data_IF_566682002844
#
_entry.id   IF_566682002844
#
_cell.length_a   1.000
_cell.length_b   1.000
_cell.length_c   1.000
_cell.angle_alpha   90.00
_cell.angle_beta   90.00
_cell.angle_gamma   90.00
#
_symmetry.space_group_name_H-M   'P 1'
#
loop_
_entity.id
_entity.type
_entity.pdbx_description
1 polymer ?
#
# COMPACT_ATOMS: atom_id res chain seq x y z
N UNK A 1 -13.80 4.69 10.07
CA UNK A 1 -12.35 5.53 9.60
C UNK A 1 -12.29 4.10 9.21
N UNK A 2 -11.33 4.64 7.43
CA UNK A 2 -10.52 3.59 6.83
C UNK A 2 -9.67 4.90 6.28
N UNK A 3 -8.05 4.02 5.49
CA UNK A 3 -6.61 4.72 5.24
C UNK A 3 -6.15 5.28 6.73
N UNK A 4 -5.16 6.06 5.76
CA UNK A 4 -3.73 6.59 6.80
C UNK A 4 -3.57 7.92 6.17
N UNK A 5 -3.09 8.80 7.20
CA UNK A 5 -2.29 10.04 7.31
C UNK A 5 -3.05 10.84 6.22
N UNK A 6 -2.64 11.84 5.29
CA UNK A 6 -3.70 12.46 4.86
C UNK A 6 -4.59 11.84 3.72
N UNK A 7 -5.05 10.71 3.84
CA UNK A 7 -6.02 9.92 2.48
C UNK A 7 -6.95 9.60 3.61
N UNK A 8 -7.01 9.78 4.98
CA UNK A 8 -7.89 9.12 5.81
C UNK A 8 -9.62 9.66 5.74
N UNK A 9 -10.25 8.63 5.53
CA UNK A 9 -11.84 8.72 5.42
C UNK A 9 -12.66 8.64 6.77
N UNK A 10 -13.13 9.70 7.46
CA UNK A 10 -14.19 9.34 8.47
C UNK A 10 -15.48 9.49 7.91
N UNK A 11 -16.51 8.77 8.70
CA UNK A 11 -17.80 8.74 8.19
C UNK A 11 -18.70 8.50 10.04
N UNK A 12 -19.21 9.55 10.22
CA UNK A 12 -20.21 9.47 11.80
C UNK A 12 -21.68 9.09 11.21
N UNK A 13 -21.88 8.05 11.76
CA UNK A 13 -23.45 7.95 11.83
C UNK A 13 -24.65 9.07 11.70
N UNK A 14 -25.97 8.99 11.64
CA UNK A 14 -26.61 10.10 11.62
C UNK A 14 -27.33 9.78 13.03
N UNK A 15 -27.33 8.54 13.59
CA UNK A 15 -27.69 8.28 15.02
C UNK A 15 -27.01 8.10 16.00
N UNK A 16 -26.11 8.39 16.01
CA UNK A 16 -24.91 9.05 16.92
C UNK A 16 -25.50 10.86 16.94
N UNK A 17 -25.68 11.36 16.25
CA UNK A 17 -26.18 12.48 16.40
C UNK A 17 -27.44 12.73 17.31
N UNK A 18 -28.13 11.69 17.28
CA UNK A 18 -29.13 11.66 17.47
C UNK A 18 -29.26 11.28 18.52
N UNK A 19 -28.54 10.11 19.20
CA UNK A 19 -28.20 9.72 20.66
C UNK A 19 -27.51 10.87 21.51
N UNK A 20 -26.96 11.83 21.15
CA UNK A 20 -26.16 13.35 21.71
C UNK A 20 -25.37 13.54 21.11
N UNK A 21 -23.92 13.12 20.55
CA UNK A 21 -22.73 12.92 19.85
C UNK A 21 -22.87 14.24 19.08
N UNK A 22 -22.54 15.53 19.71
CA UNK A 22 -22.91 16.75 19.20
C UNK A 22 -21.66 17.53 18.91
N UNK A 23 -20.72 16.81 19.70
CA UNK A 23 -19.33 17.85 19.56
C UNK A 23 -18.47 16.90 19.13
N UNK A 24 -17.44 17.14 18.85
CA UNK A 24 -15.63 16.51 18.67
C UNK A 24 -15.14 16.29 19.53
N UNK A 25 -15.44 16.55 20.94
CA UNK A 25 -14.75 17.00 22.07
C UNK A 25 -14.38 15.21 22.35
N UNK A 26 -15.27 14.27 22.64
CA UNK A 26 -15.62 13.07 23.03
C UNK A 26 -14.81 12.66 21.96
N UNK A 27 -14.37 12.60 20.77
CA UNK A 27 -13.81 11.40 19.90
C UNK A 27 -12.76 11.90 20.38
N UNK A 28 -12.19 13.31 20.69
CA UNK A 28 -10.50 13.39 21.46
C UNK A 28 -10.66 13.15 22.77
N UNK A 29 -11.45 13.05 23.32
CA UNK A 29 -11.31 12.17 24.53
C UNK A 29 -11.14 10.83 24.56
N UNK A 30 -11.65 9.96 23.87
CA UNK A 30 -11.36 8.97 23.47
C UNK A 30 -10.41 8.09 22.68
N UNK A 31 -9.36 9.21 21.87
CA UNK A 31 -8.50 9.01 21.49
C UNK A 31 -7.60 9.41 22.38
N UNK A 32 -7.34 10.10 23.47
CA UNK A 32 -6.63 10.45 24.65
C UNK A 32 -6.62 9.17 25.32
N UNK A 33 -7.62 8.28 25.54
CA UNK A 33 -7.81 7.62 26.83
C UNK A 33 -6.86 6.12 25.68
N UNK A 34 -7.36 5.90 24.55
CA UNK A 34 -6.92 4.96 24.15
C UNK A 34 -5.50 4.83 23.80
N UNK A 35 -4.73 6.26 23.68
CA UNK A 35 -3.18 6.04 23.17
C UNK A 35 -2.76 5.84 24.85
N UNK A 36 -2.74 6.81 25.71
CA UNK A 36 -2.59 6.73 27.06
C UNK A 36 -2.67 4.98 27.70
N UNK A 37 -3.78 4.08 27.21
CA UNK A 37 -4.08 3.11 27.63
C UNK A 37 -3.04 1.98 27.15
N UNK A 38 -2.86 1.69 25.75
CA UNK A 38 -2.16 1.08 25.09
C UNK A 38 -0.52 1.27 25.02
N UNK A 39 -0.36 2.55 24.92
CA UNK A 39 1.16 3.10 24.88
C UNK A 39 1.96 3.48 26.34
N UNK A 40 2.67 2.71 26.99
CA UNK A 40 3.16 3.42 28.07
C UNK A 40 4.02 3.89 27.90
N UNK A 41 4.46 4.51 26.75
CA UNK A 41 5.74 5.60 26.74
C UNK A 41 4.82 7.04 26.63
N UNK A 42 3.64 7.10 26.48
CA UNK A 42 3.37 8.38 26.66
C UNK A 42 3.04 9.02 28.10
N UNK A 43 3.73 9.96 27.97
CA UNK A 43 3.50 10.80 29.36
C UNK A 43 2.22 11.66 30.12
N UNK A 44 2.06 11.94 28.08
CA UNK A 44 1.07 13.47 28.55
C UNK A 44 0.93 13.15 26.98
N UNK A 45 -0.62 13.79 26.50
CA UNK A 45 -0.85 13.50 25.25
C UNK A 45 -2.11 14.98 25.10
N UNK A 46 -1.99 16.01 23.86
CA UNK A 46 -3.16 16.68 23.47
C UNK A 46 -3.41 16.14 22.06
N UNK A 47 -4.66 16.21 22.35
CA UNK A 47 -5.65 15.53 20.42
C UNK A 47 -6.20 17.46 19.98
N UNK A 48 -5.53 17.42 19.08
CA UNK A 48 -7.01 18.65 18.36
C UNK A 48 -6.97 18.19 17.50
N UNK A 49 -8.58 18.80 17.35
CA UNK A 49 -9.45 18.61 16.07
C UNK A 49 -9.62 19.68 14.92
N UNK A 50 -9.58 19.58 13.73
CA UNK A 50 -9.60 20.51 13.01
C UNK A 50 -10.37 20.74 11.78
N UNK A 51 -11.77 21.23 12.19
CA UNK A 51 -12.42 21.33 10.52
C UNK A 51 -12.50 22.62 10.42
N UNK A 52 -11.83 23.48 10.28
CA UNK A 52 -11.65 25.26 9.57
C UNK A 52 -10.82 24.51 8.62
N UNK A 53 -11.60 25.25 7.32
CA UNK A 53 -10.62 25.07 6.65
C UNK A 53 -9.16 25.73 6.73
N UNK A 54 -8.92 27.12 6.57
CA UNK A 54 -8.55 27.99 6.39
C UNK A 54 -7.50 27.71 7.83
N UNK A 55 -7.34 27.12 8.38
CA UNK A 55 -6.24 26.74 9.45
C UNK A 55 -6.00 25.37 8.71
N UNK A 56 -6.69 23.97 8.08
CA UNK A 56 -6.11 22.83 7.52
C UNK A 56 -5.37 23.34 6.73
N UNK A 57 -5.60 24.46 5.35
CA UNK A 57 -4.83 24.64 4.38
C UNK A 57 -3.65 25.41 5.05
N UNK A 58 -3.18 25.95 6.15
CA UNK A 58 -2.31 26.62 6.65
C UNK A 58 -1.36 25.66 7.37
N UNK A 59 -2.01 24.03 7.77
CA UNK A 59 -1.49 23.26 8.37
C UNK A 59 -0.91 21.89 7.88
N UNK A 60 -1.68 21.99 6.85
CA UNK A 60 -1.56 20.53 6.04
C UNK A 60 0.11 20.20 5.17
N UNK A 61 0.73 21.52 4.95
CA UNK A 61 2.03 21.31 4.29
C UNK A 61 2.29 20.93 5.40
N UNK A 62 2.65 21.31 6.36
CA UNK A 62 3.89 21.06 8.05
C UNK A 62 3.40 19.46 7.80
N UNK A 63 2.31 19.25 8.05
CA UNK A 63 1.89 17.50 8.24
C UNK A 63 2.13 16.65 6.95
N UNK A 64 1.83 17.46 5.46
CA UNK A 64 2.51 16.38 4.31
C UNK A 64 4.62 16.62 4.33
N UNK A 65 4.75 16.98 4.97
CA UNK A 65 6.90 17.17 4.84
C UNK A 65 7.36 16.35 5.99
N UNK A 66 6.28 16.33 7.50
CA UNK A 66 6.60 14.84 8.16
C UNK A 66 6.61 13.48 7.26
N UNK A 67 5.43 13.75 6.38
CA UNK A 67 5.56 12.35 5.53
C UNK A 67 6.46 11.78 4.92
N UNK A 68 6.80 12.98 4.19
CA UNK A 68 7.81 13.26 2.95
C UNK A 68 9.41 13.06 4.16
N UNK A 69 9.58 13.39 5.00
CA UNK A 69 10.85 13.33 5.82
C UNK A 69 10.64 11.61 6.11
N UNK A 70 9.52 11.07 6.52
CA UNK A 70 9.38 9.56 6.87
C UNK A 70 9.48 8.66 6.33
N UNK A 71 8.89 9.06 4.76
CA UNK A 71 9.22 8.35 3.53
C UNK A 71 10.81 8.05 3.08
N UNK A 72 11.39 9.09 2.92
CA UNK A 72 12.94 9.52 2.28
C UNK A 72 13.89 8.53 3.54
N UNK A 73 13.59 8.02 4.45
CA UNK A 73 14.26 7.51 5.57
C UNK A 73 14.62 5.92 5.34
N UNK A 74 13.30 5.83 4.30
CA UNK A 74 13.15 4.23 4.22
C UNK A 74 13.62 3.99 2.72
N UNK A 75 14.12 5.26 2.34
CA UNK A 75 14.51 4.81 0.51
C UNK A 75 15.98 4.52 0.79
N UNK A 76 16.32 4.97 1.34
CA UNK A 76 17.91 4.38 1.98
C UNK A 76 18.25 3.25 2.70
N UNK A 77 17.14 2.27 2.84
CA UNK A 77 17.58 1.00 3.34
C UNK A 77 16.85 0.03 2.44
N UNK A 78 17.33 -1.32 2.38
CA UNK A 78 17.05 -2.11 1.26
C UNK A 78 16.98 -3.51 1.70
N UNK A 79 16.26 -4.27 1.43
CA UNK A 79 16.18 -5.64 2.38
C UNK A 79 17.59 -6.23 2.32
N UNK A 80 19.05 -6.02 1.78
CA UNK A 80 19.74 -6.67 1.56
C UNK A 80 20.71 -6.25 3.04
N UNK A 81 20.20 -5.00 3.45
CA UNK A 81 20.99 -4.52 4.77
C UNK A 81 20.35 -4.58 6.04
N UNK A 82 19.44 -5.52 5.79
CA UNK A 82 18.52 -6.28 7.24
C UNK A 82 18.68 -7.71 7.12
N UNK A 83 18.77 -8.26 8.75
CA UNK A 83 18.53 -9.58 9.02
C UNK A 83 17.07 -10.01 9.04
N UNK A 84 16.25 -8.94 9.66
CA UNK A 84 15.00 -8.85 10.19
C UNK A 84 13.59 -8.22 9.41
N UNK A 85 12.64 -8.80 8.76
CA UNK A 85 11.33 -8.56 8.24
C UNK A 85 10.49 -7.83 9.26
N UNK A 86 9.38 -7.70 9.10
CA UNK A 86 8.28 -7.45 10.04
C UNK A 86 7.06 -8.15 9.28
N UNK A 87 6.23 -8.58 10.15
CA UNK A 87 4.82 -9.59 9.63
C UNK A 87 4.06 -8.42 10.57
N UNK A 88 2.86 -8.32 9.90
CA UNK A 88 1.22 -7.77 10.15
C UNK A 88 0.37 -8.52 10.24
N UNK A 89 -0.41 -8.82 10.78
CA UNK A 89 -2.67 -9.91 11.25
C UNK A 89 -2.87 -8.58 11.44
N UNK A 90 -2.79 -7.68 11.83
CA UNK A 90 -4.01 -6.93 12.29
C UNK A 90 -5.44 -6.98 11.49
N UNK A 91 -5.19 -7.55 9.91
CA UNK A 91 -6.37 -7.08 9.12
C UNK A 91 -7.15 -8.38 9.10
N UNK A 92 -6.46 -9.69 9.62
CA UNK A 92 -6.89 -10.82 9.99
C UNK A 92 -8.41 -10.94 10.74
N UNK A 93 -8.73 -9.75 11.41
CA UNK A 93 -9.99 -9.65 11.93
C UNK A 93 -11.10 -9.82 10.85
N UNK A 94 -10.93 -9.47 9.43
CA UNK A 94 -11.63 -9.27 8.35
C UNK A 94 -11.30 -10.19 7.34
N UNK A 95 -9.89 -10.56 6.91
CA UNK A 95 -9.19 -11.41 6.10
C UNK A 95 -8.65 -12.50 6.81
N UNK A 96 -9.09 -13.60 7.08
CA UNK A 96 -8.04 -14.26 8.45
C UNK A 96 -7.44 -14.62 8.09
N UNK A 97 -6.80 -15.42 6.67
CA UNK A 97 -5.85 -15.94 5.75
C UNK A 97 -4.23 -14.71 4.92
N UNK A 98 -4.66 -13.52 5.63
CA UNK A 98 -3.86 -12.78 4.99
C UNK A 98 -3.31 -12.25 5.98
N UNK A 99 -1.65 -11.98 5.66
CA UNK A 99 -0.01 -11.96 6.33
C UNK A 99 0.42 -10.34 5.36
N UNK A 100 0.75 -9.89 6.14
CA UNK A 100 1.66 -8.31 5.20
C UNK A 100 2.89 -8.72 5.85
N UNK A 101 3.80 -8.62 5.17
CA UNK A 101 5.50 -9.48 4.68
C UNK A 101 5.38 -7.55 4.76
N UNK A 102 6.51 -6.79 5.06
CA UNK A 102 6.94 -5.86 5.31
C UNK A 102 8.65 -5.76 5.62
N UNK A 103 9.45 -4.99 4.35
CA UNK A 103 10.08 -5.41 4.64
C UNK A 103 11.07 -4.21 4.01
N UNK A 104 12.57 -3.36 4.16
CA UNK A 104 12.74 -2.09 3.40
C UNK A 104 12.30 -1.37 2.23
N UNK A 105 12.38 -3.03 1.54
CA UNK A 105 12.22 -2.44 -0.37
C UNK A 105 10.53 -2.37 -0.28
N UNK A 106 10.21 -3.30 0.58
CA UNK A 106 8.29 -3.33 0.48
C UNK A 106 7.37 -2.85 1.89
N UNK A 107 6.86 -1.90 1.47
CA UNK A 107 5.54 -1.24 2.75
C UNK A 107 4.76 -2.19 2.59
N UNK A 108 3.88 -2.17 3.72
CA UNK A 108 2.72 -3.00 3.85
C UNK A 108 1.57 -2.61 2.73
N UNK A 109 0.57 -2.89 2.54
CA UNK A 109 -0.17 -2.86 1.44
C UNK A 109 -1.19 -1.60 1.49
N UNK A 110 -1.31 -1.27 2.86
CA UNK A 110 -2.10 0.05 3.51
C UNK A 110 -1.38 1.03 3.17
N UNK A 111 -0.04 1.07 3.18
CA UNK A 111 0.59 2.13 2.59
C UNK A 111 1.43 2.71 3.94
N UNK A 112 0.60 2.50 5.57
CA UNK A 112 0.54 3.09 6.81
C UNK A 112 1.90 2.31 7.19
N UNK A 113 2.53 0.99 7.40
CA UNK A 113 3.28 0.54 7.84
C UNK A 113 4.63 0.10 6.84
N UNK A 114 5.51 1.11 7.74
CA UNK A 114 7.05 0.67 6.92
C UNK A 114 7.69 -0.22 7.71
N UNK A 115 9.08 -0.64 6.77
CA UNK A 115 9.97 -1.08 8.25
C UNK A 115 10.42 -0.55 8.99
N UNK A 116 10.86 0.72 9.59
CA UNK A 116 10.66 1.05 10.75
C UNK A 116 9.60 1.04 11.51
N UNK A 117 8.61 1.26 11.17
CA UNK A 117 7.19 1.46 11.68
C UNK A 117 6.70 0.10 12.46
N UNK A 118 7.59 -1.64 11.40
CA UNK A 118 7.25 -2.66 12.12
C UNK A 118 8.36 -2.84 13.04
N UNK A 119 9.34 -2.46 12.68
CA UNK A 119 10.12 -2.22 14.09
C UNK A 119 9.83 -1.94 15.73
N UNK A 120 9.51 -0.15 15.64
CA UNK A 120 9.00 0.05 16.89
C UNK A 120 7.74 -0.47 17.37
N UNK A 121 6.67 -1.07 16.38
CA UNK A 121 5.83 -1.76 16.99
C UNK A 121 6.34 -3.37 17.45
N UNK A 122 6.65 -4.04 17.05
CA UNK A 122 7.33 -4.87 17.86
C UNK A 122 8.01 -4.95 18.70
N UNK A 123 8.74 -3.61 18.79
CA UNK A 123 9.64 -3.58 20.57
C UNK A 123 8.68 -2.86 21.23
N UNK A 124 7.50 -1.88 20.89
CA UNK A 124 6.75 -1.40 21.97
C UNK A 124 5.66 -2.83 22.40
N UNK A 125 4.85 -3.61 21.77
CA UNK A 125 3.85 -4.71 21.68
C UNK A 125 5.03 -5.69 21.24
N UNK A 126 5.87 -6.34 21.94
CA UNK A 126 6.39 -7.53 21.79
C UNK A 126 5.11 -9.00 20.97
N UNK A 127 4.20 -8.86 21.77
CA UNK A 127 2.99 -10.08 21.71
C UNK A 127 1.91 -9.48 20.92
N UNK A 128 1.66 -7.91 20.10
CA UNK A 128 0.98 -7.57 19.37
C UNK A 128 0.61 -7.96 17.74
N UNK A 129 0.02 -7.41 17.18
CA UNK A 129 -0.56 -8.15 16.01
C UNK A 129 0.91 -7.56 15.24
N UNK A 130 1.76 -7.20 15.27
CA UNK A 130 3.19 -6.76 14.15
C UNK A 130 4.06 -7.25 14.82
N UNK A 131 4.91 -8.25 13.78
CA UNK A 131 5.98 -8.88 14.87
C UNK A 131 7.20 -9.32 14.23
N UNK A 132 8.32 -9.45 14.64
CA UNK A 132 9.86 -9.64 13.97
C UNK A 132 9.89 -10.97 12.90
N UNK A 133 10.23 -10.96 11.47
CA UNK A 133 10.30 -11.84 11.14
C UNK A 133 11.75 -12.59 10.76
N UNK A 134 12.88 -13.20 11.30
CA UNK A 134 14.12 -13.27 10.78
C UNK A 134 13.93 -13.68 9.22
N UNK A 135 14.85 -12.83 8.41
CA UNK A 135 14.78 -13.16 6.73
C UNK A 135 15.03 -14.39 6.66
N UNK A 136 15.93 -14.93 6.76
CA UNK A 136 16.27 -16.57 6.76
C UNK A 136 16.90 -16.47 5.51
N UNK A 137 17.29 -17.29 4.82
CA UNK A 137 17.65 -17.88 3.54
C UNK A 137 17.17 -17.07 2.12
N UNK A 138 17.64 -16.46 1.32
CA UNK A 138 17.49 -15.73 0.28
C UNK A 138 16.90 -16.73 -0.64
N UNK A 139 16.01 -17.11 -1.09
CA UNK A 139 15.67 -18.48 -2.48
C UNK A 139 15.79 -17.67 -3.46
N UNK A 140 15.21 -16.58 -3.67
CA UNK A 140 14.89 -16.10 -5.12
C UNK A 140 15.37 -15.05 -5.29
N UNK A 141 16.36 -14.27 -5.53
CA UNK A 141 16.39 -12.33 -5.17
C UNK A 141 16.11 -11.56 -6.06
N UNK A 142 14.85 -11.91 -7.43
CA UNK A 142 14.49 -11.51 -8.60
C UNK A 142 12.90 -10.90 -8.27
N UNK A 143 12.85 -12.64 -7.27
CA UNK A 143 10.81 -12.88 -7.06
C UNK A 143 11.07 -12.16 -4.99
N UNK A 144 12.25 -12.08 -4.77
CA UNK A 144 11.90 -11.63 -3.34
C UNK A 144 11.22 -12.81 -2.83
N UNK A 145 12.45 -14.25 -2.84
CA UNK A 145 11.43 -14.95 -2.12
C UNK A 145 12.36 -15.27 -0.89
N UNK A 146 11.68 -15.51 0.54
CA UNK A 146 12.77 -15.82 1.40
C UNK A 146 12.18 -16.76 2.59
N UNK A 147 13.11 -17.37 3.04
CA UNK A 147 12.92 -18.70 3.43
C UNK A 147 12.22 -18.66 5.02
N UNK A 148 12.08 -17.16 5.77
CA UNK A 148 11.51 -16.94 6.40
C UNK A 148 10.35 -16.18 6.38
N UNK A 149 10.41 -15.17 5.41
CA UNK A 149 8.65 -14.84 5.13
C UNK A 149 7.34 -16.35 4.57
N UNK A 150 8.76 -17.16 4.13
CA UNK A 150 7.62 -18.39 3.56
C UNK A 150 6.96 -19.33 4.61
N UNK A 151 7.88 -18.93 5.75
CA UNK A 151 7.29 -19.90 7.06
C UNK A 151 6.41 -19.06 7.87
N UNK A 152 6.67 -17.95 7.68
CA UNK A 152 5.50 -17.24 8.65
C UNK A 152 4.10 -17.38 7.82
N UNK A 153 4.37 -16.96 6.44
CA UNK A 153 3.19 -17.16 5.61
C UNK A 153 2.45 -18.65 5.98
N UNK A 154 3.02 -19.56 5.90
CA UNK A 154 2.11 -20.97 6.09
C UNK A 154 1.85 -20.81 7.36
N UNK A 155 2.39 -20.71 8.75
CA UNK A 155 1.98 -20.47 10.46
C UNK A 155 1.06 -19.79 10.02
N UNK A 156 1.15 -18.34 9.96
CA UNK A 156 -0.12 -17.22 9.98
C UNK A 156 -1.28 -17.21 9.20
N UNK A 157 -1.23 -17.90 7.64
CA UNK A 157 -2.12 -18.25 7.19
C UNK A 157 -2.92 -19.28 7.21
N UNK A 158 -2.63 -20.52 7.94
CA UNK A 158 -3.37 -21.22 8.92
C UNK A 158 -3.19 -22.37 7.83
N UNK A 159 -2.02 -22.55 7.62
CA UNK A 159 -1.28 -23.24 6.43
C UNK A 159 -2.30 -23.13 5.02
N UNK A 160 -2.82 -22.09 4.40
CA UNK A 160 -3.59 -21.68 3.57
C UNK A 160 -2.23 -21.69 2.31
N UNK A 161 -1.21 -20.55 2.71
CA UNK A 161 -0.46 -20.69 1.57
C UNK A 161 0.54 -20.91 2.33
N UNK A 162 1.75 -21.64 1.78
CA UNK A 162 3.59 -21.95 1.88
C UNK A 162 4.64 -20.77 1.28
N UNK A 163 3.91 -20.50 0.22
CA UNK A 163 5.39 -19.15 -0.33
C UNK A 163 4.74 -17.97 -0.61
N UNK A 164 5.47 -17.20 -1.00
CA UNK A 164 5.28 -15.48 -1.20
C UNK A 164 6.53 -14.81 -1.48
N UNK A 165 6.48 -14.42 -2.64
CA UNK A 165 7.07 -13.48 -3.45
C UNK A 165 6.76 -11.97 -3.44
N UNK A 166 7.85 -11.42 -2.96
CA UNK A 166 7.46 -9.87 -2.15
C UNK A 166 7.76 -9.01 -3.84
N UNK A 167 7.84 -9.08 -5.01
CA UNK A 167 8.49 -8.86 -5.78
C UNK A 167 7.73 -9.11 -6.77
N UNK A 168 6.75 -10.12 -7.31
CA UNK A 168 6.02 -10.43 -8.02
C UNK A 168 4.15 -10.70 -7.63
N UNK A 169 3.60 -10.19 -9.16
CA UNK A 169 2.23 -10.28 -8.99
C UNK A 169 1.61 -11.87 -9.45
N UNK A 170 2.71 -12.86 -10.26
CA UNK A 170 2.49 -13.84 -10.46
C UNK A 170 3.25 -14.94 -9.84
N UNK A 171 2.52 -16.42 -9.96
CA UNK A 171 2.30 -17.76 -9.44
C UNK A 171 2.37 -17.75 -7.70
N UNK A 172 2.78 -16.50 -6.74
CA UNK A 172 3.04 -16.59 -5.46
C UNK A 172 2.62 -15.21 -5.12
N UNK A 173 2.02 -14.40 -5.39
CA UNK A 173 1.77 -13.37 -5.18
C UNK A 173 1.80 -12.85 -4.06
N UNK A 174 1.95 -11.84 -2.99
CA UNK A 174 1.57 -11.30 -1.88
C UNK A 174 0.05 -11.19 -1.40
N UNK A 175 -0.86 -11.61 -0.96
CA UNK A 175 -1.98 -11.37 -0.37
C UNK A 175 -2.30 -10.31 0.01
N UNK A 176 -3.86 -10.04 -0.27
CA UNK A 176 -4.16 -8.56 0.03
C UNK A 176 -5.50 -9.00 1.28
N UNK A 177 -5.69 -7.55 1.94
CA UNK A 177 -6.67 -7.79 2.95
C UNK A 177 -7.93 -6.98 2.42
N UNK A 178 -7.51 -5.66 1.98
CA UNK A 178 -8.85 -4.83 1.54
C UNK A 178 -8.65 -3.63 1.96
N UNK A 179 -7.28 -2.99 2.85
CA UNK A 179 -7.24 -1.94 3.12
C UNK A 179 -6.21 -1.03 1.89
N UNK A 180 -6.05 -1.88 1.11
CA UNK A 180 -4.46 -1.46 0.05
C UNK A 180 -4.96 0.02 -0.68
N UNK A 181 -3.74 0.99 -1.00
CA UNK A 181 -3.98 2.12 -1.32
C UNK A 181 -4.43 2.53 -2.93
N UNK A 182 -4.24 0.84 -3.34
CA UNK A 182 -3.98 1.33 -4.85
C UNK A 182 -3.87 -0.66 -5.59
N UNK A 183 -4.39 -0.93 -6.18
CA UNK A 183 -4.38 -2.17 -6.81
C UNK A 183 -3.48 -2.15 -8.01
N UNK A 184 -2.53 -3.14 -8.27
CA UNK A 184 -1.58 -3.28 -9.75
C UNK A 184 -2.38 -4.70 -10.48
N UNK A 185 -2.89 -3.99 -11.57
CA UNK A 185 -3.48 -5.58 -12.42
C UNK A 185 -2.78 -5.42 -14.14
N UNK A 186 -2.47 -6.79 -14.33
CA UNK A 186 -2.54 -7.43 -15.46
C UNK A 186 -3.48 -7.08 -16.81
N UNK A 187 -2.66 -6.56 -17.52
CA UNK A 187 -3.28 -6.50 -18.82
C UNK A 187 -2.68 -7.38 -19.77
N UNK A 188 -3.38 -8.48 -20.04
CA UNK A 188 -3.16 -9.52 -21.22
C UNK A 188 -3.03 -9.54 -22.64
N UNK A 189 -3.89 -8.15 -22.96
CA UNK A 189 -3.74 -7.95 -24.51
C UNK A 189 -1.82 -7.21 -24.83
N UNK A 190 -1.52 -6.69 -24.07
CA UNK A 190 -0.50 -5.94 -24.28
C UNK A 190 0.73 -6.17 -23.30
N UNK A 191 0.67 -7.76 -22.72
CA UNK A 191 1.45 -8.33 -21.48
C UNK A 191 1.95 -7.55 -20.36
N UNK A 192 1.44 -6.71 -19.99
CA UNK A 192 2.33 -5.88 -18.86
C UNK A 192 0.65 -5.33 -18.03
N UNK A 193 1.28 -4.53 -17.08
CA UNK A 193 0.43 -3.82 -15.89
C UNK A 193 -0.39 -2.58 -16.00
N UNK A 194 -1.31 -2.55 -15.41
CA UNK A 194 -1.93 -0.93 -15.16
C UNK A 194 -1.43 -0.79 -13.52
N UNK A 195 -1.88 0.64 -12.92
CA UNK A 195 -2.28 0.59 -11.53
C UNK A 195 -3.26 1.56 -11.19
N UNK A 196 -4.38 0.87 -10.32
CA UNK A 196 -5.61 2.00 -10.10
C UNK A 196 -5.21 2.28 -8.42
N UNK A 197 -6.02 3.65 -8.05
CA UNK A 197 -5.63 4.19 -6.93
C UNK A 197 -7.58 4.01 -6.07
N UNK A 198 -7.45 4.48 -5.13
CA UNK A 198 -9.12 3.72 -4.15
C UNK A 198 -9.56 5.06 -4.82
N UNK A 199 -9.19 5.89 -4.76
CA UNK A 199 -10.26 7.42 -4.71
C UNK A 199 -10.37 7.66 -6.25
N UNK A 200 -9.66 7.04 -7.52
CA UNK A 200 -10.30 7.00 -8.99
C UNK A 200 -11.50 6.69 -8.93
N UNK A 201 -11.94 7.71 -9.64
CA UNK A 201 -12.95 7.85 -10.47
C UNK A 201 -13.56 7.29 -11.28
N UNK A 202 -14.01 6.32 -11.75
CA UNK A 202 -14.44 5.81 -12.67
C UNK A 202 -14.02 4.13 -13.21
N UNK A 203 -13.82 3.64 -14.62
CA UNK A 203 -13.49 2.60 -15.31
C UNK A 203 -11.67 2.17 -15.87
N UNK A 204 -10.90 1.65 -15.02
CA UNK A 204 -9.88 1.69 -15.84
C UNK A 204 -9.67 1.12 -17.18
N UNK A 205 -8.67 1.15 -18.22
CA UNK A 205 -8.48 0.42 -19.43
C UNK A 205 -8.89 -0.42 -19.41
N UNK A 206 -8.93 -1.72 -18.86
CA UNK A 206 -9.95 -2.50 -18.58
C UNK A 206 -11.32 -3.22 -18.53
N UNK A 207 -11.81 -1.99 -18.36
CA UNK A 207 -13.57 -1.76 -17.90
C UNK A 207 -13.64 -1.84 -16.85
N UNK A 208 -12.79 -1.83 -16.03
CA UNK A 208 -13.36 -2.09 -14.80
C UNK A 208 -12.96 -1.04 -13.43
N UNK A 209 -13.69 -0.69 -12.53
CA UNK A 209 -13.77 -0.08 -11.47
C UNK A 209 -12.96 -0.64 -10.40
N UNK A 210 -12.48 0.23 -9.81
CA UNK A 210 -11.22 0.23 -8.38
C UNK A 210 -12.30 -0.72 -7.70
N UNK A 211 -13.37 -0.59 -7.24
CA UNK A 211 -14.18 -1.30 -6.47
C UNK A 211 -13.99 -2.66 -6.58
N UNK A 212 -14.63 -3.24 -7.83
CA UNK A 212 -15.01 -4.32 -8.78
C UNK A 212 -13.53 -4.97 -8.04
N UNK A 213 -12.57 -4.74 -8.76
CA UNK A 213 -11.46 -5.23 -8.67
C UNK A 213 -10.90 -5.77 -7.43
N UNK A 214 -11.10 -4.34 -6.05
CA UNK A 214 -11.13 -5.10 -4.94
C UNK A 214 -11.78 -6.22 -4.16
N UNK A 215 -13.12 -6.00 -4.78
CA UNK A 215 -13.87 -7.46 -4.15
C UNK A 215 -13.21 -9.15 -4.75
N UNK A 216 -12.30 -8.84 -5.95
CA UNK A 216 -11.46 -10.07 -6.43
C UNK A 216 -10.33 -9.92 -6.19
N UNK A 217 -9.30 -9.05 -5.56
CA UNK A 217 -8.10 -9.04 -5.21
C UNK A 217 -7.94 -8.97 -3.29
N UNK A 218 -9.30 -8.95 -3.52
CA UNK A 218 -8.95 -8.84 -1.21
C UNK A 218 -9.49 -10.47 -0.81
N UNK A 219 -9.32 -10.27 0.68
CA UNK A 219 -9.82 -11.49 1.35
C UNK A 219 -8.87 -12.30 1.68
N UNK A 220 -6.96 -12.02 1.92
CA UNK A 220 -6.24 -12.68 2.09
C UNK A 220 -5.57 -13.81 1.18
N UNK A 221 -6.22 -13.89 0.07
CA UNK A 221 -6.12 -14.81 -1.65
C UNK A 221 -4.83 -13.87 -2.25
N UNK A 222 -3.73 -15.32 -2.89
CA UNK A 222 -3.39 -15.11 -3.76
C UNK A 222 -4.03 -15.42 -5.23
N UNK A 223 -4.33 -13.90 -5.17
CA UNK A 223 -4.77 -13.39 -6.98
C UNK A 223 -3.53 -13.41 -7.89
N UNK A 224 -2.97 -14.22 -9.02
CA UNK A 224 -2.10 -13.90 -9.92
C UNK A 224 -2.87 -12.72 -10.48
N UNK A 225 -1.59 -11.45 -11.31
CA UNK A 225 -2.11 -10.66 -11.68
C UNK A 225 -2.75 -9.53 -11.26
N UNK A 226 -2.92 -9.79 -10.22
CA UNK A 226 -4.09 -8.72 -9.14
C UNK A 226 -3.11 -8.71 -7.59
N UNK A 227 -2.61 -7.25 -7.29
CA UNK A 227 -1.89 -7.19 -6.55
C UNK A 227 -2.30 -6.11 -5.60
N UNK A 228 -3.19 -5.99 -4.45
CA UNK A 228 -2.83 -4.78 -3.75
C UNK A 228 -1.45 -4.49 -3.12
N UNK A 229 -1.60 -3.05 -3.43
CA UNK A 229 -0.74 -1.94 -2.72
C UNK A 229 -0.29 -0.87 -2.41
N UNK A 230 0.43 -0.42 -1.52
CA UNK A 230 0.72 0.90 -0.65
C UNK A 230 1.28 1.35 -2.05
N UNK A 231 1.24 2.64 -2.45
CA UNK A 231 1.31 4.12 -3.61
C UNK A 231 2.73 4.02 -2.97
N UNK A 232 3.64 4.51 -2.29
CA UNK A 232 4.76 4.38 -1.66
C UNK A 232 5.84 3.44 -2.40
N UNK A 233 5.16 2.10 -2.50
CA UNK A 233 5.75 0.86 -3.63
C UNK A 233 6.32 1.29 -4.55
N UNK A 234 5.78 2.64 -5.60
CA UNK A 234 6.13 2.80 -7.36
C UNK A 234 7.54 3.37 -7.02
N UNK A 235 8.00 4.11 -5.70
CA UNK A 235 9.29 4.22 -5.76
C UNK A 235 10.45 3.36 -5.11
N UNK A 236 10.21 2.10 -5.02
CA UNK A 236 10.99 1.15 -4.79
C UNK A 236 11.32 0.29 -5.75
N UNK A 237 12.86 0.39 -5.35
CA UNK A 237 13.77 -0.23 -6.65
C UNK A 237 13.15 -1.86 -6.91
N UNK A 238 12.58 -2.09 -5.76
CA UNK A 238 12.07 -3.46 -6.14
C UNK A 238 10.74 -3.69 -6.76
N UNK A 239 10.04 -2.23 -6.72
CA UNK A 239 8.87 -2.58 -7.40
C UNK A 239 8.56 -3.40 -8.43
N UNK A 240 7.74 -4.93 -7.88
CA UNK A 240 7.27 -6.05 -9.12
C UNK A 240 8.50 -6.16 -10.02
N UNK A 241 9.99 -6.22 -9.32
CA UNK A 241 10.88 -6.26 -10.16
C UNK A 241 10.89 -7.58 -11.18
N UNK A 242 10.40 -8.89 -10.59
CA UNK A 242 10.28 -10.08 -11.01
C UNK A 242 9.20 -10.07 -12.44
N UNK A 243 8.73 -9.08 -12.49
CA UNK A 243 7.72 -8.58 -13.86
C UNK A 243 8.02 -8.29 -14.27
N UNK A 244 9.40 -7.29 -14.28
CA UNK A 244 9.19 -6.07 -15.13
C UNK A 244 9.89 -4.14 -14.54
N UNK A 245 8.91 -4.42 -13.40
CA UNK A 245 8.92 -3.80 -12.37
C UNK A 245 8.14 -2.42 -13.28
N UNK A 246 8.18 -0.97 -13.31
CA UNK A 246 7.37 0.23 -13.69
C UNK A 246 7.88 0.27 -15.40
N UNK A 247 9.02 -0.26 -15.66
CA UNK A 247 8.92 -0.75 -17.39
C UNK A 247 8.16 -1.35 -17.97
N UNK A 248 7.42 -1.99 -17.03
CA UNK A 248 6.04 -3.40 -17.69
C UNK A 248 4.81 -2.16 -17.44
N UNK A 249 4.96 -0.79 -16.48
CA UNK A 249 3.64 -0.28 -16.23
C UNK A 249 3.18 0.87 -17.35
N UNK A 250 2.13 0.22 -18.08
CA UNK A 250 1.68 0.62 -19.66
C UNK A 250 0.36 1.52 -18.68
N UNK A 251 0.00 1.66 -17.91
CA UNK A 251 -1.11 2.48 -17.70
C UNK A 251 -1.59 3.04 -15.81
N UNK A 252 -2.01 4.30 -15.91
CA UNK A 252 -1.99 4.74 -14.31
C UNK A 252 -2.92 6.04 -14.24
N UNK A 253 -3.73 6.53 -13.18
CA UNK A 253 -4.45 7.78 -13.36
C UNK A 253 -3.75 8.78 -13.44
N UNK A 254 -4.29 10.12 -13.82
CA UNK A 254 -3.14 11.10 -14.16
C UNK A 254 -2.62 11.12 -12.45
N UNK A 255 -3.28 11.57 -11.14
CA UNK A 255 -2.97 11.61 -9.95
C UNK A 255 -1.97 10.76 -9.65
N UNK A 256 -1.47 9.58 -9.60
CA UNK A 256 -0.74 8.73 -9.67
C UNK A 256 0.50 9.00 -10.12
N UNK A 257 0.55 9.31 -11.53
CA UNK A 257 1.14 9.62 -12.28
C UNK A 257 2.05 11.12 -11.87
N UNK A 258 1.80 12.30 -11.83
CA UNK A 258 1.74 13.04 -11.32
C UNK A 258 2.38 13.07 -9.66
N UNK A 259 2.09 12.45 -8.81
CA UNK A 259 2.59 12.48 -7.39
C UNK A 259 3.95 11.79 -7.12
N UNK A 260 4.27 10.79 -8.42
CA UNK A 260 5.32 10.09 -8.50
C UNK A 260 5.96 10.06 -9.74
N UNK A 261 6.07 11.88 -10.52
CA UNK A 261 6.96 12.25 -11.15
C UNK A 261 8.10 11.79 -11.34
N UNK A 262 8.98 12.84 -10.36
CA UNK A 262 10.42 12.55 -10.51
C UNK A 262 11.02 11.06 -10.28
N UNK A 263 10.14 10.20 -10.11
CA UNK A 263 10.41 8.37 -10.12
C UNK A 263 10.18 8.21 -11.70
N UNK A 264 9.17 8.21 -11.73
CA UNK A 264 8.31 8.15 -13.38
C UNK A 264 9.63 8.46 -14.48
N UNK A 265 9.95 10.24 -14.36
CA UNK A 265 10.96 10.45 -14.93
C UNK A 265 12.28 10.16 -14.87
N UNK A 266 12.69 10.08 -13.66
CA UNK A 266 14.07 9.22 -13.65
C UNK A 266 14.38 8.21 -14.39
N UNK A 267 12.96 7.08 -14.29
CA UNK A 267 13.32 6.28 -14.91
C UNK A 267 13.27 6.18 -17.08
N UNK A 268 12.58 7.83 -17.11
CA UNK A 268 12.42 7.99 -18.56
C UNK A 268 11.28 7.55 -19.33
N UNK A 269 10.11 7.56 -18.26
CA UNK A 269 8.66 6.84 -18.28
C UNK A 269 7.85 7.70 -18.36
N UNK A 270 8.01 8.64 -18.17
CA UNK A 270 7.43 10.10 -18.22
C UNK A 270 5.94 10.15 -19.25
N UNK A 271 6.18 10.19 -20.68
CA UNK A 271 5.33 10.66 -21.95
C UNK A 271 5.43 8.91 -22.44
N UNK A 272 5.80 7.53 -21.46
CA UNK A 272 5.50 6.19 -22.13
C UNK A 272 4.38 6.06 -21.00
N UNK A 273 4.06 6.19 -20.15
CA UNK A 273 2.75 5.64 -19.35
C UNK A 273 0.95 6.09 -19.73
N UNK A 274 0.48 5.67 -19.95
CA UNK A 274 -0.84 6.45 -20.51
C UNK A 274 -1.47 6.44 -19.19
N UNK A 275 -2.41 7.76 -19.26
CA UNK A 275 -3.59 7.98 -18.01
C UNK A 275 -4.65 7.93 -18.77
N UNK A 276 -6.18 8.19 -18.34
CA UNK A 276 -7.48 7.97 -18.10
C UNK A 276 -7.78 9.43 -19.06
N UNK A 277 -6.67 10.26 -19.49
CA UNK A 277 -7.64 11.18 -20.22
C UNK A 277 -6.72 10.82 -21.87
N UNK A 278 -5.73 9.53 -22.03
CA UNK A 278 -4.92 9.30 -23.05
C UNK A 278 -5.86 8.30 -23.85
N UNK A 279 -6.49 7.29 -23.02
CA UNK A 279 -7.23 5.91 -23.67
C UNK A 279 -8.40 5.71 -22.89
N UNK A 280 -9.36 5.31 -23.29
CA UNK A 280 -10.18 4.75 -22.83
C UNK A 280 -10.48 2.81 -22.88
N UNK A 281 -9.47 2.62 -23.37
CA UNK A 281 -9.85 1.10 -23.43
C UNK A 281 -8.76 0.61 -24.23
N UNK A 282 -7.98 -0.80 -23.62
CA UNK A 282 -7.29 -1.77 -24.36
C UNK A 282 -7.08 -1.70 -25.64
N UNK A 283 -7.86 -1.56 -26.52
CA UNK A 283 -7.32 -1.12 -28.18
C UNK A 283 -6.36 0.48 -28.52
N UNK A 284 -7.48 1.25 -27.89
CA UNK A 284 -6.92 2.52 -27.70
C UNK A 284 -5.14 2.19 -27.15
N UNK A 285 -5.20 1.74 -26.10
CA UNK A 285 -3.95 1.61 -25.40
C UNK A 285 -3.07 0.87 -26.01
N UNK A 286 -3.24 -0.06 -26.93
CA UNK A 286 -1.82 -0.64 -27.59
C UNK A 286 -1.83 0.20 -28.76
N UNK A 287 -2.23 1.33 -29.32
CA UNK A 287 -1.89 1.84 -30.33
C UNK A 287 -1.10 2.94 -30.00
N UNK A 288 -1.66 3.38 -28.69
CA UNK A 288 -1.01 4.36 -28.08
C UNK A 288 0.32 3.78 -27.48
N UNK A 289 0.57 2.74 -27.23
CA UNK A 289 1.68 2.74 -26.65
C UNK A 289 2.69 2.35 -28.02
N UNK A 290 2.73 1.65 -29.09
CA UNK A 290 3.49 1.40 -30.05
C UNK A 290 3.65 3.50 -30.43
N UNK A 291 2.80 3.85 -30.54
CA UNK A 291 2.96 5.16 -30.65
C UNK A 291 3.79 6.22 -30.08
N UNK A 292 3.88 5.76 -29.02
CA UNK A 292 4.52 6.51 -27.87
C UNK A 292 5.98 5.71 -27.36
N UNK A 293 6.37 4.32 -28.34
CA UNK A 293 7.49 3.48 -28.04
C UNK A 293 7.40 2.97 -26.56
N UNK A 294 6.81 2.35 -26.15
CA UNK A 294 6.74 2.03 -24.47
C UNK A 294 7.69 0.80 -24.25
N UNK A 295 9.36 1.03 -23.79
CA UNK A 295 9.98 0.29 -23.52
C UNK A 295 9.69 -1.23 -23.62
N UNK A 296 8.19 -1.74 -23.11
CA UNK A 296 7.87 -3.11 -22.87
C UNK A 296 7.32 -3.78 -24.10
N UNK A 297 6.90 -2.98 -25.09
CA UNK A 297 6.71 -3.14 -26.65
C UNK A 297 7.94 -3.02 -27.59
#
# INVERSE_FOLDING_TARGET
HMNQRADTWIRVNKTAAKKGWTTLKEFGEILNFLYTSEMDIIEKIQITLITDPDLIEKLYPEAKAAYAARDQRVLTLHDEDVDTFYGCVLCQSFAPTHVSIISPDRIGNCGAINWFDGRAAAKIDPEGPIFAIPRGDLIDPTKGEYAGANQVERERSLGTYDRVYLYSAFEHPHTSCGCFEAIVFYIPEVDAFGIVHREFKGKTVIGETFSHMAGETSGGRQVEGRLGTGLEQIRSPKFIQADGGLHRMVWMPKEIKERYRETIEAKGLWDKIAIEEDVADVDQLLKWLDEHQHPWL
#
